data_IF_509200537498
#
_entry.id   IF_509200537498
#
_cell.length_a   1.000
_cell.length_b   1.000
_cell.length_c   1.000
_cell.angle_alpha   90.00
_cell.angle_beta   90.00
_cell.angle_gamma   90.00
#
_symmetry.space_group_name_H-M   'P 1'
#
loop_
_entity.id
_entity.type
_entity.pdbx_description
1 polymer ?
#
# COMPACT_ATOMS: atom_id res chain seq x y z
N UNK A 1 26.26 -14.70 -26.14
CA UNK A 1 25.52 -13.40 -26.50
C UNK A 1 25.21 -12.50 -25.34
N UNK A 2 25.17 -11.12 -25.34
CA UNK A 2 25.41 -10.32 -23.99
C UNK A 2 23.89 -10.28 -23.59
N UNK A 3 23.36 -10.31 -22.89
CA UNK A 3 22.27 -10.40 -21.27
C UNK A 3 22.33 -8.70 -21.92
N UNK A 4 23.42 -7.95 -21.67
CA UNK A 4 23.20 -6.34 -21.66
C UNK A 4 22.26 -5.60 -23.06
N UNK A 5 21.90 -6.61 -24.30
CA UNK A 5 21.33 -5.76 -25.50
C UNK A 5 19.88 -6.81 -25.45
N UNK A 6 19.60 -7.22 -24.31
CA UNK A 6 18.24 -7.51 -24.05
C UNK A 6 17.00 -6.75 -23.35
N UNK A 7 17.68 -6.31 -22.26
CA UNK A 7 16.97 -5.30 -21.41
C UNK A 7 16.04 -3.76 -22.30
N UNK A 8 17.19 -3.11 -23.23
CA UNK A 8 17.11 -2.86 -24.44
C UNK A 8 15.91 -2.21 -25.25
N UNK A 9 15.89 -3.48 -25.17
CA UNK A 9 14.34 -3.72 -26.89
C UNK A 9 13.19 -3.85 -25.92
N UNK A 10 12.80 -4.01 -24.66
CA UNK A 10 11.49 -4.01 -23.95
C UNK A 10 11.06 -3.34 -23.93
N UNK A 11 11.20 -1.73 -24.05
CA UNK A 11 10.83 -0.23 -23.56
C UNK A 11 10.51 0.48 -24.74
N UNK A 12 10.40 -0.29 -25.91
CA UNK A 12 9.90 0.59 -27.46
C UNK A 12 8.73 0.17 -27.70
N UNK A 13 7.74 -0.48 -26.68
CA UNK A 13 6.74 -1.08 -27.86
C UNK A 13 5.43 -1.17 -27.47
N UNK A 14 4.80 0.07 -26.59
CA UNK A 14 3.74 0.05 -26.33
C UNK A 14 3.11 1.22 -26.61
N UNK A 15 3.23 2.20 -27.29
CA UNK A 15 3.04 3.55 -28.04
C UNK A 15 1.94 2.72 -30.04
N UNK A 16 1.19 1.95 -30.33
CA UNK A 16 0.35 1.94 -31.40
C UNK A 16 -0.86 1.61 -31.03
N UNK A 17 -1.51 2.25 -30.63
CA UNK A 17 -3.25 1.86 -31.21
C UNK A 17 -4.26 3.03 -30.36
N UNK A 18 -4.54 3.96 -30.79
CA UNK A 18 -5.77 4.38 -31.05
C UNK A 18 -5.93 5.49 -31.86
N UNK A 19 -6.43 5.49 -32.96
CA UNK A 19 -6.96 6.21 -34.06
C UNK A 19 -8.50 6.05 -34.38
N UNK A 20 -9.25 6.20 -34.19
CA UNK A 20 -10.45 6.95 -35.20
C UNK A 20 -11.18 7.50 -34.28
N UNK A 21 -11.51 8.99 -34.17
CA UNK A 21 -13.10 9.85 -34.97
C UNK A 21 -12.94 10.90 -34.98
N UNK A 22 -13.31 11.32 -35.98
CA UNK A 22 -13.00 12.71 -36.89
C UNK A 22 -13.81 14.06 -35.41
N UNK A 23 -13.16 15.31 -35.72
CA UNK A 23 -13.73 16.02 -35.25
C UNK A 23 -12.21 17.34 -35.94
N UNK A 24 -12.58 18.44 -36.53
CA UNK A 24 -11.46 19.44 -37.18
C UNK A 24 -10.99 20.62 -36.25
N UNK A 25 -10.27 20.66 -35.11
CA UNK A 25 -9.80 21.37 -35.17
C UNK A 25 -8.38 21.38 -35.24
N UNK A 26 -7.25 22.65 -35.42
CA UNK A 26 -5.53 22.44 -36.03
C UNK A 26 -5.45 22.05 -34.76
N UNK A 27 -4.37 21.29 -34.70
CA UNK A 27 -3.27 20.48 -33.94
C UNK A 27 -2.31 21.46 -33.76
N UNK A 28 -2.34 21.53 -32.08
CA UNK A 28 -1.04 21.85 -31.99
C UNK A 28 0.05 20.86 -31.65
N UNK A 29 1.20 21.25 -31.92
CA UNK A 29 2.36 20.53 -32.18
C UNK A 29 2.19 19.27 -30.66
N UNK A 30 2.31 18.16 -30.45
CA UNK A 30 2.62 17.48 -29.39
C UNK A 30 3.87 17.24 -29.60
N UNK A 31 4.56 18.21 -28.78
CA UNK A 31 5.90 18.18 -27.92
C UNK A 31 6.34 16.49 -27.53
N UNK A 32 6.27 15.52 -28.49
CA UNK A 32 7.05 13.92 -27.70
C UNK A 32 8.43 13.79 -26.54
N UNK A 33 8.30 14.65 -25.67
CA UNK A 33 9.30 14.32 -25.13
C UNK A 33 8.57 13.37 -23.38
N UNK A 34 7.86 13.03 -23.65
CA UNK A 34 7.23 11.83 -22.03
C UNK A 34 6.71 12.07 -20.87
N UNK A 35 7.22 13.79 -21.07
CA UNK A 35 6.87 13.99 -19.51
C UNK A 35 5.20 14.45 -19.63
N UNK A 36 4.86 13.99 -18.26
CA UNK A 36 3.59 14.78 -18.00
C UNK A 36 3.41 15.96 -18.06
N UNK A 37 2.21 16.43 -18.90
CA UNK A 37 1.62 18.27 -18.98
C UNK A 37 0.20 18.48 -18.04
N UNK A 38 -0.43 17.62 -17.52
CA UNK A 38 -1.49 17.70 -16.58
C UNK A 38 -1.40 16.94 -15.47
N UNK A 39 -2.21 17.49 -14.51
CA UNK A 39 -2.30 16.82 -13.26
C UNK A 39 -2.51 15.30 -13.61
N UNK A 40 -3.81 14.94 -14.26
CA UNK A 40 -3.96 13.33 -14.67
C UNK A 40 -3.00 12.58 -15.14
N UNK A 41 -2.44 13.39 -16.01
CA UNK A 41 -1.05 12.44 -17.03
C UNK A 41 -0.07 11.98 -15.88
N UNK A 42 0.04 13.13 -14.99
CA UNK A 42 1.19 12.94 -13.88
C UNK A 42 0.50 12.27 -12.45
N UNK A 43 -0.50 11.95 -12.82
CA UNK A 43 -1.14 10.71 -11.61
C UNK A 43 -1.08 9.56 -12.08
N UNK A 44 -1.88 9.40 -13.57
CA UNK A 44 -1.64 8.12 -14.18
C UNK A 44 0.16 7.33 -14.04
N UNK A 45 1.04 8.45 -14.42
CA UNK A 45 2.74 7.86 -14.17
C UNK A 45 3.13 8.03 -12.78
N UNK A 46 2.59 9.06 -11.45
CA UNK A 46 2.49 8.41 -10.26
C UNK A 46 2.60 6.82 -10.12
N UNK A 47 0.90 6.48 -10.03
CA UNK A 47 0.36 5.45 -9.66
C UNK A 47 0.85 4.00 -10.75
N UNK A 48 1.77 4.52 -11.83
CA UNK A 48 2.29 3.88 -12.51
C UNK A 48 3.85 3.28 -11.48
N UNK A 49 4.62 4.30 -11.31
CA UNK A 49 5.71 4.26 -10.44
C UNK A 49 5.58 3.67 -9.32
N UNK A 50 4.06 3.50 -8.38
CA UNK A 50 3.64 3.42 -7.20
C UNK A 50 3.87 1.69 -7.38
N UNK A 51 2.79 1.38 -8.32
CA UNK A 51 2.89 -0.52 -9.31
C UNK A 51 4.14 -0.56 -9.14
N UNK A 52 5.40 0.02 -10.00
CA UNK A 52 6.86 -0.56 -9.57
C UNK A 52 7.44 -1.16 -8.54
N UNK A 53 6.89 0.03 -7.32
CA UNK A 53 7.43 -0.38 -6.70
C UNK A 53 6.81 -1.13 -5.85
N UNK A 54 6.07 -1.49 -5.72
CA UNK A 54 5.03 -2.78 -5.56
C UNK A 54 5.46 -4.45 -5.61
N UNK A 55 5.52 -3.98 -7.40
CA UNK A 55 6.21 -5.51 -7.90
C UNK A 55 7.83 -6.02 -7.33
N UNK A 56 8.64 -4.96 -7.17
CA UNK A 56 9.75 -5.14 -6.12
C UNK A 56 9.66 -5.42 -4.61
N UNK A 57 8.87 -5.36 -4.26
CA UNK A 57 8.36 -5.46 -3.10
C UNK A 57 7.81 -7.07 -2.62
N UNK A 58 6.95 -7.37 -3.63
CA UNK A 58 6.23 -8.42 -3.68
C UNK A 58 6.81 -9.61 -4.31
N UNK A 59 7.72 -9.19 -5.25
CA UNK A 59 8.14 -10.36 -6.10
C UNK A 59 9.33 -10.96 -5.18
N UNK A 60 10.01 -10.45 -4.29
CA UNK A 60 10.90 -11.38 -3.45
C UNK A 60 10.34 -11.26 -1.65
N UNK A 61 8.75 -11.18 -1.51
CA UNK A 61 8.71 -10.87 -0.01
C UNK A 61 9.23 -11.68 1.13
N UNK A 62 9.92 -12.82 0.69
CA UNK A 62 10.39 -13.89 1.66
C UNK A 62 11.62 -13.56 1.83
N UNK A 63 12.20 -12.41 0.70
CA UNK A 63 13.53 -11.89 1.06
C UNK A 63 13.80 -10.52 1.93
N UNK A 64 12.85 -9.45 1.47
CA UNK A 64 12.04 -8.69 2.07
C UNK A 64 11.68 -8.77 3.91
N UNK A 65 11.03 -9.98 3.82
CA UNK A 65 10.85 -10.20 5.46
C UNK A 65 11.82 -10.16 6.11
N UNK A 66 12.55 -10.78 5.53
CA UNK A 66 14.13 -11.42 6.10
C UNK A 66 14.90 -10.07 6.71
N UNK A 67 15.04 -9.26 5.84
CA UNK A 67 15.43 -8.02 6.06
C UNK A 67 15.14 -7.47 7.46
N UNK A 68 13.47 -7.30 7.27
CA UNK A 68 12.95 -6.44 8.06
C UNK A 68 13.26 -7.39 9.38
N UNK A 69 12.52 -8.54 10.19
CA UNK A 69 12.56 -9.28 10.83
C UNK A 69 14.41 -9.23 11.60
N UNK A 70 15.45 -9.28 10.45
CA UNK A 70 16.79 -8.99 10.86
C UNK A 70 17.16 -7.57 11.59
N UNK A 71 16.40 -6.31 11.31
CA UNK A 71 17.14 -4.95 11.36
C UNK A 71 16.34 -4.38 12.55
N UNK A 72 16.95 -3.40 12.97
CA UNK A 72 16.90 -2.62 14.31
C UNK A 72 16.23 -1.01 13.57
N UNK A 73 14.95 -1.55 13.43
CA UNK A 73 14.32 -0.28 12.39
C UNK A 73 14.43 0.70 12.53
N UNK A 74 14.45 1.24 13.90
CA UNK A 74 13.86 2.55 14.77
C UNK A 74 15.13 3.71 14.44
N UNK A 75 16.74 3.09 14.20
CA UNK A 75 17.47 4.13 13.98
C UNK A 75 17.80 4.34 12.27
N UNK A 76 16.81 3.47 11.34
CA UNK A 76 17.13 3.73 10.52
C UNK A 76 15.83 4.09 9.91
N UNK A 77 14.79 4.06 10.09
CA UNK A 77 13.35 5.15 9.70
C UNK A 77 14.41 6.56 10.39
N UNK A 78 14.95 7.01 11.65
CA UNK A 78 14.91 8.52 11.62
C UNK A 78 16.38 8.92 10.98
N UNK A 79 17.08 8.14 10.24
CA UNK A 79 18.11 8.89 9.09
C UNK A 79 17.55 8.89 8.09
N UNK A 80 16.66 8.13 7.18
CA UNK A 80 16.51 7.69 6.06
C UNK A 80 15.95 9.12 5.29
N UNK A 81 15.37 9.99 6.02
CA UNK A 81 14.66 11.19 5.59
C UNK A 81 13.01 10.47 4.80
N UNK A 82 12.53 11.12 4.04
CA UNK A 82 11.42 10.87 3.30
C UNK A 82 11.27 9.77 1.62
N UNK A 83 12.85 9.38 1.67
CA UNK A 83 13.09 8.32 0.75
C UNK A 83 12.79 6.73 0.89
N UNK A 84 11.79 5.99 1.27
CA UNK A 84 11.78 4.10 1.14
C UNK A 84 12.79 3.91 0.90
N UNK A 85 13.37 4.10 -0.20
CA UNK A 85 14.36 3.10 -0.89
C UNK A 85 15.88 3.49 -0.45
N UNK A 86 16.07 4.21 0.88
CA UNK A 86 17.50 4.95 1.26
C UNK A 86 16.95 3.77 2.72
N UNK A 87 15.79 3.98 3.33
CA UNK A 87 15.43 3.30 4.17
C UNK A 87 15.80 2.12 4.37
N UNK A 88 15.20 1.39 2.98
CA UNK A 88 15.49 -0.47 2.78
C UNK A 88 17.19 -0.46 2.46
N UNK A 89 17.85 0.33 1.70
CA UNK A 89 19.00 0.36 1.76
C UNK A 89 19.86 0.45 3.22
N UNK A 90 19.85 1.53 4.31
CA UNK A 90 20.53 1.60 5.34
C UNK A 90 19.88 0.23 6.67
N UNK A 91 18.82 -0.33 5.75
CA UNK A 91 18.31 -1.59 6.73
C UNK A 91 18.79 -2.63 6.49
N UNK A 92 18.86 -3.08 4.97
CA UNK A 92 20.24 -3.92 4.08
C UNK A 92 21.77 -4.04 4.82
N UNK A 93 22.20 -2.60 5.04
CA UNK A 93 23.21 -2.39 5.04
C UNK A 93 23.17 -3.00 6.81
N UNK A 94 22.54 -2.62 7.60
CA UNK A 94 22.30 -2.95 8.80
C UNK A 94 22.71 -4.34 9.25
N UNK A 95 21.64 -5.34 8.42
CA UNK A 95 21.48 -6.82 8.34
C UNK A 95 22.47 -8.04 7.31
N UNK A 96 23.20 -6.99 7.29
CA UNK A 96 23.75 -7.39 5.79
C UNK A 96 24.49 -8.87 6.30
N UNK A 97 25.03 -9.29 7.20
CA UNK A 97 25.95 -10.55 7.77
C UNK A 97 24.82 -11.83 8.11
N UNK A 98 23.54 -11.59 7.45
CA UNK A 98 22.18 -12.23 7.18
C UNK A 98 21.93 -13.08 6.15
N UNK A 99 22.42 -12.50 4.90
CA UNK A 99 22.41 -12.38 3.50
C UNK A 99 23.64 -13.31 2.88
N UNK A 100 23.11 -14.21 1.98
CA UNK A 100 24.37 -14.37 0.84
C UNK A 100 24.98 -13.41 -0.36
N UNK A 101 25.59 -13.50 -0.49
CA UNK A 101 25.92 -12.42 -2.06
C UNK A 101 25.20 -11.74 -3.08
N UNK A 102 23.93 -13.22 -3.05
CA UNK A 102 23.47 -12.94 -4.35
C UNK A 102 22.01 -12.22 -3.40
N UNK A 103 21.83 -12.46 -2.42
CA UNK A 103 20.59 -11.99 -1.48
C UNK A 103 21.06 -10.86 -1.57
N UNK A 104 22.13 -10.39 -0.99
CA UNK A 104 22.32 -8.88 -1.01
C UNK A 104 22.30 -7.81 -2.16
N UNK A 105 22.95 -8.69 -3.08
CA UNK A 105 22.93 -7.91 -4.71
C UNK A 105 21.67 -7.72 -5.23
N UNK A 106 20.21 -8.54 -4.73
CA UNK A 106 18.98 -8.64 -4.95
C UNK A 106 18.53 -7.55 -4.40
N UNK A 107 17.92 -7.85 -3.31
CA UNK A 107 18.18 -6.50 -2.30
C UNK A 107 18.96 -5.22 -2.41
N UNK A 108 19.83 -4.96 -2.74
CA UNK A 108 20.23 -3.61 -2.85
C UNK A 108 20.36 -3.18 -4.15
N UNK A 109 19.78 -3.78 -5.22
CA UNK A 109 19.10 -3.56 -6.73
C UNK A 109 17.99 -3.25 -6.15
N UNK A 110 16.66 -3.82 -5.87
CA UNK A 110 15.71 -3.46 -5.41
C UNK A 110 15.47 -2.12 -4.46
N UNK A 111 16.38 -2.38 -3.96
CA UNK A 111 16.02 -0.96 -2.49
C UNK A 111 17.00 0.61 -3.52
N UNK A 112 17.17 0.44 -4.42
CA UNK A 112 18.02 1.24 -5.03
C UNK A 112 17.00 1.89 -6.42
N UNK A 113 16.35 0.65 -6.64
CA UNK A 113 15.59 1.24 -7.83
C UNK A 113 14.12 1.61 -6.95
N UNK A 114 13.65 1.01 -6.01
CA UNK A 114 12.69 1.88 -5.32
C UNK A 114 12.81 3.46 -4.90
N UNK A 115 14.31 3.44 -4.51
CA UNK A 115 14.90 4.93 -4.33
C UNK A 115 14.36 5.84 -5.75
N UNK A 116 15.49 4.92 -6.50
CA UNK A 116 14.77 5.81 -8.05
C UNK A 116 13.09 6.38 -8.20
N UNK A 117 12.53 5.13 -8.13
CA UNK A 117 11.24 5.10 -8.33
C UNK A 117 10.60 6.67 -7.67
N UNK A 118 10.83 6.37 -6.28
CA UNK A 118 10.40 7.20 -5.00
C UNK A 118 11.05 9.32 -5.40
N UNK A 119 11.89 8.84 -5.90
CA UNK A 119 12.81 10.43 -6.68
C UNK A 119 11.91 11.09 -7.52
N UNK A 120 11.29 9.96 -8.78
CA UNK A 120 10.26 10.36 -9.58
C UNK A 120 8.96 11.11 -8.87
N UNK A 121 8.55 10.27 -7.77
CA UNK A 121 7.25 10.62 -7.35
C UNK A 121 6.87 11.79 -6.54
N UNK A 122 8.66 12.18 -6.09
CA UNK A 122 8.63 13.72 -5.66
C UNK A 122 8.87 14.67 -6.68
N UNK A 123 9.43 14.53 -7.36
CA UNK A 123 9.84 15.22 -8.66
C UNK A 123 8.43 15.97 -8.96
N UNK A 124 7.18 14.90 -9.43
CA UNK A 124 6.07 14.88 -9.91
C UNK A 124 5.50 15.50 -9.18
N UNK A 125 5.50 15.24 -7.58
CA UNK A 125 4.43 16.03 -6.54
C UNK A 125 4.93 17.67 -6.97
N UNK A 126 6.45 17.99 -6.73
CA UNK A 126 6.93 19.04 -6.54
C UNK A 126 6.32 19.93 -7.56
N UNK A 127 6.50 19.03 -9.17
CA UNK A 127 5.83 19.95 -10.18
C UNK A 127 4.60 20.29 -10.96
N UNK A 128 3.42 18.99 -9.73
CA UNK A 128 2.13 19.30 -9.89
C UNK A 128 1.45 19.51 -8.31
N UNK A 129 1.52 20.46 -7.79
CA UNK A 129 0.55 20.63 -6.17
C UNK A 129 -0.75 20.44 -6.94
N UNK A 130 -1.25 19.73 -5.94
CA UNK A 130 -2.65 18.85 -5.44
C UNK A 130 -2.46 17.43 -6.20
N UNK A 131 -1.49 16.89 -7.06
CA UNK A 131 -1.33 15.74 -7.67
C UNK A 131 -2.09 14.70 -6.44
N UNK A 132 -2.06 14.64 -5.44
CA UNK A 132 -2.99 13.68 -4.21
C UNK A 132 -3.71 14.39 -3.50
N UNK A 133 -4.31 15.34 -4.01
CA UNK A 133 -5.60 15.79 -3.86
C UNK A 133 -6.61 15.03 -4.38
N UNK A 134 -7.95 14.49 -3.24
CA UNK A 134 -8.81 13.17 -3.28
C UNK A 134 -9.68 14.28 -4.50
N UNK A 135 -9.55 15.11 -5.13
CA UNK A 135 -10.82 15.76 -5.40
C UNK A 135 -10.70 15.16 -7.23
N UNK A 136 -9.64 14.86 -7.56
CA UNK A 136 -9.69 14.02 -8.94
C UNK A 136 -10.30 12.96 -9.27
N UNK A 137 -11.80 13.11 -9.40
CA UNK A 137 -12.37 11.99 -9.59
C UNK A 137 -12.45 10.96 -11.03
N UNK A 138 -12.48 9.59 -10.36
CA UNK A 138 -12.65 8.79 -11.34
C UNK A 138 -13.60 8.54 -12.17
N UNK A 139 -12.79 8.41 -13.94
CA UNK A 139 -13.29 7.88 -14.71
C UNK A 139 -13.76 6.52 -14.34
N UNK A 140 -14.98 6.16 -14.34
CA UNK A 140 -15.13 4.82 -14.36
C UNK A 140 -15.11 4.52 -15.78
N UNK A 141 -14.25 3.49 -16.22
CA UNK A 141 -14.44 2.78 -17.55
C UNK A 141 -14.83 1.40 -17.72
N UNK A 142 -15.70 1.68 -18.26
CA UNK A 142 -16.71 0.25 -18.58
C UNK A 142 -16.13 -1.69 -18.79
N UNK A 143 -16.60 -1.80 -17.94
CA UNK A 143 -16.65 -3.34 -17.82
C UNK A 143 -16.48 -3.84 -19.48
N UNK A 144 -15.58 -4.28 -19.94
CA UNK A 144 -16.02 -5.22 -21.09
C UNK A 144 -15.03 -6.30 -21.28
N UNK A 145 -15.86 -7.70 -20.72
CA UNK A 145 -15.91 -8.89 -21.07
C UNK A 145 -14.40 -9.49 -21.46
N UNK A 146 -13.60 -10.34 -20.30
CA UNK A 146 -12.01 -11.16 -20.41
C UNK A 146 -12.78 -12.40 -19.95
N UNK A 147 -12.60 -13.82 -20.26
CA UNK A 147 -13.42 -15.57 -20.17
C UNK A 147 -12.16 -15.13 -18.94
N UNK A 148 -12.89 -15.69 -17.94
CA UNK A 148 -12.24 -16.52 -16.80
C UNK A 148 -11.58 -17.83 -17.21
N UNK A 149 -10.39 -18.24 -16.67
CA UNK A 149 -9.81 -19.56 -16.88
C UNK A 149 -8.99 -19.91 -15.89
N UNK A 150 -8.94 -20.42 -15.21
CA UNK A 150 -8.27 -21.16 -14.26
C UNK A 150 -6.95 -20.79 -13.37
N UNK A 151 -7.95 -20.30 -12.13
CA UNK A 151 -7.13 -20.22 -10.95
C UNK A 151 -7.53 -21.08 -9.76
N UNK A 152 -6.86 -21.95 -9.35
CA UNK A 152 -6.63 -22.70 -8.55
C UNK A 152 -8.33 -22.81 -7.57
N UNK A 153 -9.08 -23.29 -7.42
CA UNK A 153 -9.41 -23.77 -5.75
C UNK A 153 -8.94 -23.88 -4.52
N UNK A 154 -8.81 -22.96 -3.74
CA UNK A 154 -8.23 -23.76 -2.32
C UNK A 154 -9.68 -23.70 -1.81
N UNK A 155 -9.87 -25.20 -0.96
CA UNK A 155 -11.57 -25.36 -0.50
C UNK A 155 -11.29 -24.77 0.74
N UNK A 156 -12.85 -24.28 0.88
CA UNK A 156 -13.62 -24.07 2.09
C UNK A 156 -13.28 -25.03 2.98
N UNK A 157 -12.68 -25.06 4.38
CA UNK A 157 -13.40 -25.33 5.52
C UNK A 157 -13.16 -24.82 6.79
N UNK A 158 -13.97 -24.28 7.53
CA UNK A 158 -14.03 -23.81 8.58
C UNK A 158 -12.72 -24.06 9.24
N UNK A 159 -11.47 -23.70 9.57
CA UNK A 159 -10.52 -24.57 10.06
C UNK A 159 -10.76 -23.76 11.81
N UNK A 160 -10.70 -24.31 12.91
CA UNK A 160 -10.51 -24.43 14.23
C UNK A 160 -9.40 -23.66 14.21
N UNK A 161 -8.16 -23.25 13.31
CA UNK A 161 -7.05 -22.39 13.74
C UNK A 161 -6.80 -21.39 12.91
N UNK A 162 -7.79 -20.44 12.70
CA UNK A 162 -8.06 -19.54 12.24
C UNK A 162 -6.82 -18.27 13.01
N UNK A 163 -5.95 -17.41 12.56
CA UNK A 163 -5.12 -16.76 12.98
C UNK A 163 -5.51 -15.70 13.26
N UNK A 164 -5.63 -15.48 14.95
CA UNK A 164 -6.22 -13.70 15.38
C UNK A 164 -4.93 -13.28 14.73
N UNK A 165 -6.20 -11.24 14.53
CA UNK A 165 -5.04 -10.45 14.73
C UNK A 165 -4.89 -9.82 16.32
N UNK A 166 -3.78 -9.57 16.63
CA UNK A 166 -3.40 -8.93 18.28
C UNK A 166 -4.23 -8.35 18.80
N UNK A 167 -4.94 -9.04 19.88
CA UNK A 167 -5.59 -8.21 20.70
C UNK A 167 -4.83 -6.68 21.27
N UNK A 168 -5.42 -5.68 21.57
CA UNK A 168 -4.85 -3.96 21.87
C UNK A 168 -6.02 -3.79 22.22
N UNK A 169 -5.55 -2.76 23.10
CA UNK A 169 -6.06 -1.58 23.60
C UNK A 169 -5.21 0.13 23.52
N UNK A 170 -5.74 0.72 23.50
CA UNK A 170 -4.86 2.02 22.48
C UNK A 170 -6.12 2.83 22.55
N UNK A 171 -5.72 3.96 21.50
CA UNK A 171 -6.34 5.27 21.31
C UNK A 171 -6.54 5.65 20.02
N UNK A 172 -7.86 6.27 19.62
CA UNK A 172 -7.31 7.02 18.58
C UNK A 172 -6.57 7.98 18.27
N UNK A 173 -6.15 8.89 16.71
CA UNK A 173 -5.20 9.78 16.99
C UNK A 173 -6.11 11.47 17.67
N UNK A 174 -7.40 11.53 18.16
CA UNK A 174 -7.72 12.33 18.64
C UNK A 174 -8.05 12.01 20.21
N UNK A 175 -7.41 10.78 20.47
CA UNK A 175 -7.03 10.59 22.12
C UNK A 175 -8.15 9.76 22.91
N UNK A 176 -9.01 9.26 21.97
CA UNK A 176 -10.35 8.30 22.61
C UNK A 176 -9.98 6.90 22.80
N UNK A 177 -10.19 6.28 23.75
CA UNK A 177 -9.97 5.09 23.86
C UNK A 177 -10.82 4.16 23.05
N UNK A 178 -9.33 3.29 22.66
CA UNK A 178 -9.85 2.23 21.56
C UNK A 178 -9.52 0.94 22.10
N UNK A 179 -10.74 -0.90 21.76
CA UNK A 179 -9.96 -1.53 21.83
C UNK A 179 -10.52 -2.50 21.01
N UNK A 180 -9.55 -3.61 20.03
CA UNK A 180 -9.57 -4.61 19.53
C UNK A 180 -11.11 -5.45 19.37
N UNK A 181 -11.42 -5.53 20.67
CA UNK A 181 -12.83 -6.43 20.64
C UNK A 181 -13.89 -5.40 20.32
N UNK A 182 -13.66 -4.37 20.95
CA UNK A 182 -15.29 -3.40 20.49
C UNK A 182 -14.97 -3.15 18.97
N UNK A 183 -13.87 -2.80 18.89
CA UNK A 183 -13.48 -2.40 16.91
C UNK A 183 -14.22 -3.57 16.01
N UNK A 184 -13.45 -4.85 16.67
CA UNK A 184 -13.98 -5.79 15.59
C UNK A 184 -14.92 -6.48 15.87
N UNK A 185 -16.00 -6.88 16.91
CA UNK A 185 -17.57 -7.09 17.41
C UNK A 185 -18.01 -6.02 17.18
N UNK A 186 -17.86 -5.07 16.73
CA UNK A 186 -19.12 -3.91 16.06
C UNK A 186 -19.20 -3.88 14.59
N UNK A 187 -18.07 -4.73 13.72
CA UNK A 187 -17.75 -4.58 12.49
C UNK A 187 -18.58 -5.95 12.01
N UNK A 188 -18.95 -6.08 11.40
CA UNK A 188 -19.08 -7.70 10.59
C UNK A 188 -17.76 -8.17 10.10
N UNK A 189 -16.63 -7.04 9.76
CA UNK A 189 -15.22 -6.86 9.41
C UNK A 189 -14.82 -5.68 9.40
N UNK A 190 -13.20 -5.68 9.50
CA UNK A 190 -12.47 -4.78 9.30
C UNK A 190 -11.39 -4.42 8.67
N UNK A 191 -11.19 -3.44 7.55
CA UNK A 191 -9.87 -3.47 7.24
C UNK A 191 -9.29 -2.52 7.79
N UNK A 192 -8.04 -3.41 7.93
CA UNK A 192 -6.89 -2.78 8.89
C UNK A 192 -5.90 -2.57 8.60
N UNK A 193 -5.35 -1.44 8.25
CA UNK A 193 -4.43 -0.35 6.99
C UNK A 193 -2.88 -0.82 7.81
N UNK A 194 -1.78 -1.07 7.51
CA UNK A 194 -0.60 -0.32 8.07
C UNK A 194 0.03 0.80 7.22
N UNK A 195 0.65 1.63 7.48
CA UNK A 195 1.43 2.82 6.81
C UNK A 195 2.14 3.61 7.64
N UNK A 196 2.68 3.97 7.65
CA UNK A 196 3.61 5.57 7.95
C UNK A 196 3.67 6.68 7.11
N UNK A 197 3.87 8.17 7.79
CA UNK A 197 3.84 9.40 7.27
C UNK A 197 4.67 9.41 5.98
N UNK A 198 5.65 8.74 5.79
CA UNK A 198 7.01 9.50 4.34
C UNK A 198 6.53 8.21 3.92
N UNK A 199 5.82 7.47 3.68
CA UNK A 199 5.82 6.01 2.65
C UNK A 199 4.30 6.28 1.61
N UNK A 200 5.66 6.68 0.55
CA UNK A 200 4.78 7.61 -1.06
C UNK A 200 3.07 6.71 -1.52
N UNK A 201 3.68 5.01 -1.42
CA UNK A 201 2.55 4.54 -1.64
C UNK A 201 1.42 4.55 -0.68
N UNK A 202 1.45 4.41 0.15
CA UNK A 202 1.04 4.46 1.44
C UNK A 202 0.18 5.80 1.75
N UNK A 203 0.36 6.74 1.11
CA UNK A 203 -0.19 8.45 1.66
C UNK A 203 -1.15 8.30 -0.12
N UNK A 204 -0.35 7.66 -0.95
CA UNK A 204 -1.09 7.58 -2.30
C UNK A 204 -2.79 7.41 -2.32
N UNK A 205 -2.37 6.05 -1.45
CA UNK A 205 -3.68 5.48 -1.75
C UNK A 205 -5.01 5.27 0.00
N UNK A 206 -4.56 6.60 0.46
CA UNK A 206 -5.33 6.77 1.98
C UNK A 206 -7.01 7.19 1.28
N UNK A 207 -6.76 7.87 0.06
CA UNK A 207 -7.94 8.89 0.04
C UNK A 207 -8.82 7.29 -0.65
N UNK A 208 -8.27 6.67 -1.70
CA UNK A 208 -8.86 4.92 -1.96
C UNK A 208 -9.64 4.45 -0.47
N UNK A 209 -8.52 4.29 0.48
CA UNK A 209 -8.67 3.64 1.70
C UNK A 209 -10.33 4.43 2.22
N UNK A 210 -10.31 5.57 2.32
CA UNK A 210 -11.78 6.26 2.70
C UNK A 210 -12.49 6.26 1.97
N UNK A 211 -12.77 6.11 0.40
CA UNK A 211 -14.10 6.09 -0.55
C UNK A 211 -14.26 4.38 -0.02
N UNK A 212 -12.97 3.28 0.19
CA UNK A 212 -13.83 1.90 0.13
C UNK A 212 -14.75 2.10 1.92
N UNK A 213 -13.76 2.76 2.98
CA UNK A 213 -14.84 3.05 3.93
C UNK A 213 -16.05 3.37 3.71
N UNK A 214 -16.41 4.44 3.34
CA UNK A 214 -17.33 4.85 3.29
C UNK A 214 -18.64 3.99 2.45
N UNK A 215 -18.29 3.46 1.43
CA UNK A 215 -18.74 1.75 0.77
C UNK A 215 -19.31 0.84 1.02
N UNK A 216 -18.25 0.14 2.42
CA UNK A 216 -18.28 -0.73 2.96
C UNK A 216 -19.19 -0.25 4.17
N UNK A 217 -19.13 0.33 4.84
CA UNK A 217 -19.91 1.07 5.86
C UNK A 217 -21.69 0.78 5.79
N UNK A 218 -22.03 0.63 5.16
CA UNK A 218 -23.38 0.50 4.67
C UNK A 218 -23.85 -1.52 4.24
N UNK A 219 -22.31 -2.29 4.28
CA UNK A 219 -22.11 -3.29 4.65
C UNK A 219 -21.89 -4.02 6.31
N UNK A 220 -21.80 -2.83 6.87
CA UNK A 220 -21.87 -3.28 8.52
C UNK A 220 -20.10 -3.39 8.46
N UNK A 221 -19.25 -2.76 7.40
CA UNK A 221 -17.89 -2.96 7.42
C UNK A 221 -17.49 -2.07 8.38
N UNK A 222 -15.83 -1.69 7.93
CA UNK A 222 -15.11 -0.64 8.77
C UNK A 222 -13.77 -0.94 8.04
N UNK A 223 -12.98 0.53 7.61
CA UNK A 223 -11.28 0.55 7.80
C UNK A 223 -10.89 1.29 8.78
N UNK A 224 -10.42 0.60 9.28
CA UNK A 224 -8.82 1.48 10.14
C UNK A 224 -7.67 1.57 9.90
N UNK A 225 -7.22 2.83 9.94
CA UNK A 225 -5.50 2.88 9.80
C UNK A 225 -4.47 2.52 11.13
N UNK A 226 -3.40 1.84 10.86
CA UNK A 226 -2.46 1.45 11.85
C UNK A 226 -1.21 2.28 11.40
N UNK A 227 -0.80 3.54 11.80
CA UNK A 227 0.48 4.75 11.33
C UNK A 227 1.34 3.84 12.43
N UNK A 228 2.54 3.06 11.72
CA UNK A 228 3.39 2.45 13.12
C UNK A 228 4.68 3.54 13.23
N UNK A 229 4.51 4.74 12.79
CA UNK A 229 5.41 5.67 13.57
C UNK A 229 4.40 6.56 15.03
N UNK A 230 3.19 6.36 14.74
CA UNK A 230 2.25 6.62 15.99
C UNK A 230 2.32 5.55 17.40
N UNK A 231 2.92 4.05 17.01
CA UNK A 231 3.24 3.31 18.14
C UNK A 231 3.78 4.43 19.60
N UNK A 232 3.12 3.76 20.63
CA UNK A 232 3.69 4.10 21.44
C UNK A 232 3.05 5.88 22.36
N UNK A 233 2.23 6.26 21.73
CA UNK A 233 1.75 7.97 21.59
C UNK A 233 2.90 9.10 21.07
N UNK A 234 3.82 8.89 20.32
CA UNK A 234 4.75 9.84 20.26
C UNK A 234 3.37 11.25 19.36
N UNK A 235 3.85 12.64 20.04
CA UNK A 235 3.03 13.64 19.95
C UNK A 235 3.23 14.15 18.18
N UNK A 236 4.27 14.07 18.28
CA UNK A 236 4.63 14.89 16.95
C UNK A 236 4.21 14.06 15.51
N UNK A 237 4.69 12.49 15.94
CA UNK A 237 3.95 11.49 14.51
C UNK A 237 2.83 11.20 14.75
N UNK A 238 1.71 11.62 15.45
CA UNK A 238 0.69 11.65 15.26
C UNK A 238 0.13 13.16 14.81
N UNK A 239 0.91 14.15 15.23
CA UNK A 239 0.42 15.30 14.52
C UNK A 239 0.76 14.97 13.24
N UNK A 240 1.73 14.59 12.30
CA UNK A 240 1.86 14.76 11.14
C UNK A 240 1.40 13.48 10.22
N UNK A 241 1.15 12.47 11.62
CA UNK A 241 -0.29 11.68 10.64
C UNK A 241 -1.55 12.40 10.51
N UNK A 242 -2.20 13.12 11.33
CA UNK A 242 -3.10 13.40 11.23
C UNK A 242 -3.00 15.10 10.35
N UNK A 243 -1.88 15.47 10.16
CA UNK A 243 -1.45 16.08 8.97
C UNK A 243 -2.02 15.79 7.30
N UNK A 244 -1.10 14.54 7.29
CA UNK A 244 -1.78 13.61 6.01
C UNK A 244 -2.46 13.23 5.63
N UNK A 245 -3.26 12.77 6.82
CA UNK A 245 -4.67 12.10 6.86
C UNK A 245 -5.81 13.31 6.29
N UNK A 246 -5.52 14.63 6.55
CA UNK A 246 -6.52 15.89 6.09
C UNK A 246 -5.93 16.08 4.65
N UNK A 247 -4.62 15.75 4.57
CA UNK A 247 -4.43 16.50 3.06
C UNK A 247 -4.97 15.62 2.14
N UNK A 248 -5.21 14.36 2.22
CA UNK A 248 -6.00 13.24 1.27
C UNK A 248 -6.69 13.00 1.86
N UNK A 249 -7.47 13.89 2.60
CA UNK A 249 -8.89 13.93 2.73
C UNK A 249 -9.78 12.58 3.48
N UNK A 250 -8.49 11.67 3.92
CA UNK A 250 -8.89 10.29 4.58
C UNK A 250 -9.81 10.58 6.02
N UNK A 251 -10.91 10.09 6.23
CA UNK A 251 -11.51 10.45 7.44
C UNK A 251 -12.13 9.51 8.03
N UNK A 252 -11.68 7.82 8.07
CA UNK A 252 -11.85 6.78 8.81
C UNK A 252 -10.69 6.80 9.87
N UNK A 253 -11.03 6.21 11.09
CA UNK A 253 -10.47 5.81 12.23
C UNK A 253 -9.01 5.17 12.05
N UNK A 254 -8.14 6.27 12.94
CA UNK A 254 -6.36 5.78 12.82
C UNK A 254 -6.18 5.29 14.17
N UNK A 255 -5.69 4.44 14.68
CA UNK A 255 -5.42 4.06 16.12
C UNK A 255 -4.25 3.55 16.28
N UNK A 256 -3.82 3.83 17.43
CA UNK A 256 -2.24 3.49 18.27
C UNK A 256 -2.51 2.87 19.34
N UNK A 257 -1.56 2.27 19.69
CA UNK A 257 -1.34 1.55 21.15
C UNK A 257 0.50 1.37 21.49
N UNK A 258 0.15 0.61 22.52
CA UNK A 258 1.56 0.61 23.22
C UNK A 258 2.86 -0.45 22.14
N UNK A 259 3.74 0.18 21.86
CA UNK A 259 4.88 -0.25 21.04
C UNK A 259 5.10 -2.13 21.51
N UNK A 260 5.41 -2.43 23.35
CA UNK A 260 6.20 -3.39 23.70
C UNK A 260 4.87 -4.58 23.85
N UNK A 261 3.19 -4.19 23.18
CA UNK A 261 2.06 -4.78 23.49
C UNK A 261 2.47 -5.78 21.88
N UNK A 262 1.34 -7.22 22.40
CA UNK A 262 1.17 -8.34 21.22
C UNK A 262 1.04 -7.41 19.65
N UNK A 263 0.06 -6.77 19.49
CA UNK A 263 -0.10 -5.75 18.28
C UNK A 263 1.08 -4.69 18.12
N UNK A 264 1.54 -4.23 18.66
CA UNK A 264 2.68 -3.29 18.86
C UNK A 264 4.15 -4.28 18.13
N UNK A 265 4.55 -5.04 18.56
CA UNK A 265 5.36 -6.47 18.23
C UNK A 265 4.78 -7.24 16.45
N UNK A 266 3.80 -7.01 16.80
CA UNK A 266 2.45 -7.61 15.46
C UNK A 266 2.76 -6.50 14.24
N UNK A 267 2.55 -5.17 14.29
CA UNK A 267 2.88 -4.07 13.87
C UNK A 267 4.74 -3.78 13.11
N UNK A 268 5.33 -4.01 14.23
CA UNK A 268 6.73 -4.10 13.61
C UNK A 268 6.95 -5.39 12.84
N UNK A 269 6.98 -6.00 12.88
CA UNK A 269 6.60 -7.28 11.83
C UNK A 269 5.79 -7.20 10.58
N UNK A 270 5.54 -6.46 10.19
CA UNK A 270 5.33 -5.91 8.81
C UNK A 270 5.95 -5.23 8.60
N UNK A 271 6.30 -6.42 7.17
CA UNK A 271 7.66 -6.07 6.36
C UNK A 271 7.66 -5.06 5.10
N UNK A 272 6.53 -4.63 4.40
CA UNK A 272 6.22 -3.67 3.41
C UNK A 272 5.25 -3.20 3.85
N UNK A 273 5.16 -2.21 3.25
CA UNK A 273 4.07 -0.80 3.54
C UNK A 273 3.83 -0.39 2.18
N UNK A 274 2.55 -0.54 1.98
CA UNK A 274 1.17 -0.52 2.97
C UNK A 274 1.51 -1.77 3.03
N UNK A 275 0.42 -2.35 3.82
CA UNK A 275 -0.20 -4.00 3.96
C UNK A 275 -1.45 -3.31 4.77
N UNK A 276 -2.35 -4.37 3.85
CA UNK A 276 -3.75 -4.75 4.10
C UNK A 276 -4.36 -5.87 5.09
N UNK A 277 -4.57 -6.01 6.13
CA UNK A 277 -5.63 -7.14 6.16
C UNK A 277 -6.84 -6.80 6.24
N UNK A 278 -7.75 -8.24 6.10
CA UNK A 278 -9.51 -8.26 6.83
C UNK A 278 -9.37 -8.54 7.95
N UNK A 279 -9.86 -8.40 9.05
CA UNK A 279 -10.16 -9.05 10.26
C UNK A 279 -11.90 -9.59 10.42
N UNK A 280 -12.14 -10.25 10.32
CA UNK A 280 -13.64 -10.55 11.05
C UNK A 280 -14.17 -10.34 11.95
N UNK A 281 -15.46 -10.29 12.53
CA UNK A 281 -16.25 -10.28 13.67
C UNK A 281 -15.56 -10.62 15.16
N UNK A 282 -14.91 -11.84 14.75
CA UNK A 282 -14.52 -12.48 15.96
C UNK A 282 -13.16 -12.14 16.43
N UNK A 283 -12.27 -11.10 15.17
CA UNK A 283 -11.06 -10.87 15.01
C UNK A 283 -10.29 -11.93 14.68
N UNK A 284 -10.66 -13.00 13.61
CA UNK A 284 -9.69 -13.45 12.96
C UNK A 284 -9.64 -13.13 11.68
N UNK A 285 -7.92 -13.02 11.06
CA UNK A 285 -7.49 -12.08 9.99
C UNK A 285 -8.12 -13.68 9.08
N UNK A 286 -8.66 -12.76 7.78
CA UNK A 286 -9.15 -13.50 7.09
C UNK A 286 -8.06 -13.75 5.66
N UNK A 287 -7.61 -14.39 5.29
CA UNK A 287 -6.67 -15.05 4.22
C UNK A 287 -5.78 -14.45 3.90
N UNK A 288 -5.08 -14.18 3.31
CA UNK A 288 -3.38 -13.91 3.34
C UNK A 288 -3.28 -11.95 2.96
N UNK A 289 -2.70 -11.07 3.53
CA UNK A 289 -2.42 -10.08 3.57
C UNK A 289 -2.16 -9.73 2.65
N UNK A 290 -2.78 -8.33 2.02
CA UNK A 290 -2.72 -7.69 0.65
C UNK A 290 -1.17 -6.74 0.89
N UNK A 291 -0.64 -6.87 0.29
CA UNK A 291 1.08 -6.30 0.42
C UNK A 291 1.35 -5.36 -0.53
N UNK A 292 1.68 -4.41 -0.67
CA UNK A 292 1.31 -2.95 -1.49
C UNK A 292 0.13 -2.65 -1.68
N UNK A 293 0.33 -1.40 -2.50
CA UNK A 293 -0.80 -0.64 -2.31
C UNK A 293 -2.14 -1.10 -3.19
N UNK A 294 -3.36 -1.04 -2.27
CA UNK A 294 -4.63 -1.84 -3.12
C UNK A 294 -5.27 -0.70 -4.49
N UNK A 295 -4.29 0.30 -4.72
CA UNK A 295 -4.19 0.84 -6.32
C UNK A 295 -4.01 0.52 -7.04
N UNK A 296 -2.86 -0.57 -6.45
CA UNK A 296 -2.08 -1.43 -7.80
C UNK A 296 -3.26 -2.32 -8.60
N UNK A 297 -2.53 -3.27 -9.87
CA UNK A 297 -3.74 -3.75 -10.39
C UNK A 297 -3.88 -5.29 -9.85
N UNK A 298 -4.96 -5.87 -9.75
CA UNK A 298 -5.57 -6.67 -9.07
C UNK A 298 -5.66 -6.58 -7.12
N UNK A 299 -4.79 -5.96 -6.66
CA UNK A 299 -4.74 -5.63 -5.28
C UNK A 299 -5.97 -5.67 -4.75
N UNK A 300 -7.07 -4.29 -5.70
CA UNK A 300 -8.46 -4.14 -5.02
C UNK A 300 -9.48 -5.37 -5.10
N UNK A 301 -8.91 -6.09 -6.32
CA UNK A 301 -9.91 -7.23 -6.26
C UNK A 301 -9.90 -8.19 -5.81
N UNK A 302 -8.35 -8.45 -4.99
CA UNK A 302 -8.05 -9.54 -3.89
C UNK A 302 -8.54 -8.84 -2.78
N UNK A 303 -8.76 -7.65 -2.37
CA UNK A 303 -9.21 -7.03 -1.10
C UNK A 303 -10.26 -7.38 -1.28
N UNK A 304 -10.79 -6.95 -2.59
CA UNK A 304 -13.06 -7.14 -2.12
C UNK A 304 -13.36 -8.58 -2.34
N UNK A 305 -12.46 -9.90 -2.47
CA UNK A 305 -12.57 -11.53 -2.67
C UNK A 305 -12.52 -11.71 -1.01
N UNK A 306 -11.53 -10.77 -0.18
CA UNK A 306 -10.95 -11.36 1.66
C UNK A 306 -12.53 -10.98 1.96
N UNK A 307 -13.01 -9.48 1.40
CA UNK A 307 -14.42 -8.88 1.98
C UNK A 307 -15.53 -9.26 1.87
N UNK A 308 -15.60 -10.14 1.26
CA UNK A 308 -16.92 -10.86 0.72
C UNK A 308 -16.67 -12.42 1.19
N UNK A 309 -15.53 -12.70 1.40
CA UNK A 309 -15.30 -14.39 2.25
C UNK A 309 -15.87 -13.89 3.67
N UNK A 310 -15.36 -12.60 4.18
CA UNK A 310 -15.64 -12.36 5.36
C UNK A 310 -16.81 -12.30 6.25
N UNK A 311 -17.97 -11.21 5.49
CA UNK A 311 -19.22 -10.91 4.81
C UNK A 311 -19.43 -12.96 4.83
N UNK A 312 -19.70 -13.88 4.18
CA UNK A 312 -20.27 -14.84 3.97
C UNK A 312 -20.11 -15.61 5.50
N UNK A 313 -18.97 -15.38 5.69
CA UNK A 313 -18.72 -16.02 7.32
C UNK A 313 -19.51 -15.33 8.32
N UNK A 314 -19.79 -14.45 8.68
CA UNK A 314 -20.47 -13.33 9.40
C UNK A 314 -21.85 -14.23 9.77
N UNK A 315 -22.47 -14.47 10.82
CA UNK A 315 -23.60 -15.21 11.79
C UNK A 315 -24.07 -13.81 12.20
N UNK A 316 -23.57 -12.94 12.73
CA UNK A 316 -24.23 -11.27 13.32
C UNK A 316 -24.06 -11.64 14.66
#
# INVERSE_FOLDING_TARGET
MNVKKILSLLLALLLVGSMAACGNKPAEKQNNNGEPQTVEEAKALYDQLMAQETEILTNNSELWEKVFLSADKGVAMMESGNNYGEFLLKTIEAAKDKFDEKELTLLTNGATEIKDLEDKMAALEEKFPGLLDASSGGTSVPSEDVPSDGIVSGGTTADSNATKFPAFTGKDLDGNDVSSDKLFSGNAFTVVNFWFTTCKPCVGELGDLDALHKDVAGKGGAVVGINAFTLGGDAAAIADAKDVLTKSGATYQNVYFDADSEAGKFTENVYAYPTTYVVDRNGNIVGDPIVGAITSDGQMEALQALIDTALANDKG
#
